data_IF_985772897409
#
_entry.id   IF_985772897409
#
_cell.length_a   1.000
_cell.length_b   1.000
_cell.length_c   1.000
_cell.angle_alpha   90.00
_cell.angle_beta   90.00
_cell.angle_gamma   90.00
#
_symmetry.space_group_name_H-M   'P 1'
#
loop_
_entity.id
_entity.type
_entity.pdbx_description
1 polymer ?
#
# COMPACT_ATOMS: atom_id res chain seq x y z
N UNK A 1 -10.22 12.36 -19.11
CA UNK A 1 -9.30 11.40 -19.43
C UNK A 1 -10.05 10.73 -17.76
N UNK A 2 -10.13 9.52 -18.35
CA UNK A 2 -10.98 8.71 -17.12
C UNK A 2 -9.16 8.37 -16.32
N UNK A 3 -9.74 8.77 -15.07
CA UNK A 3 -8.41 8.69 -13.93
C UNK A 3 -8.03 7.37 -13.92
N UNK A 4 -6.22 6.77 -13.64
CA UNK A 4 -5.86 5.53 -13.72
C UNK A 4 -6.57 4.85 -12.39
N UNK A 5 -6.86 3.88 -12.40
CA UNK A 5 -7.26 2.61 -11.49
C UNK A 5 -5.96 2.13 -11.10
N UNK A 6 -5.70 2.35 -9.64
CA UNK A 6 -4.59 1.60 -9.31
C UNK A 6 -5.16 -0.08 -8.97
N UNK A 7 -6.28 -0.36 -8.51
CA UNK A 7 -6.67 -1.79 -8.60
C UNK A 7 -7.86 -1.82 -8.97
N UNK A 8 -8.47 -2.66 -9.30
CA UNK A 8 -9.94 -2.77 -10.15
C UNK A 8 -10.57 -3.22 -8.94
N UNK A 9 -12.36 -3.17 -9.38
CA UNK A 9 -13.05 -2.83 -8.32
C UNK A 9 -13.47 -3.90 -7.80
N UNK A 10 -13.50 -4.05 -6.34
CA UNK A 10 -13.98 -5.40 -5.91
C UNK A 10 -14.86 -5.76 -4.95
N UNK A 11 -15.69 -5.85 -5.79
CA UNK A 11 -17.81 -5.94 -5.71
C UNK A 11 -18.09 -7.39 -6.13
N UNK A 12 -19.13 -7.97 -5.38
CA UNK A 12 -20.09 -8.31 -6.16
C UNK A 12 -19.44 -10.28 -5.90
N UNK A 13 -20.21 -10.93 -6.36
CA UNK A 13 -19.71 -12.59 -5.92
C UNK A 13 -18.63 -12.81 -7.45
N UNK A 14 -17.84 -13.70 -7.76
CA UNK A 14 -17.35 -13.89 -9.18
C UNK A 14 -18.21 -15.00 -9.73
N UNK A 15 -18.28 -15.03 -11.50
CA UNK A 15 -18.62 -15.96 -11.52
C UNK A 15 -17.74 -17.22 -11.15
N UNK A 16 -18.21 -18.50 -10.85
CA UNK A 16 -17.67 -19.57 -10.60
C UNK A 16 -16.55 -20.12 -11.48
N UNK A 17 -17.24 -19.97 -12.75
CA UNK A 17 -15.74 -20.42 -13.95
C UNK A 17 -14.66 -19.23 -13.92
N UNK A 18 -14.87 -18.39 -13.96
CA UNK A 18 -13.85 -17.23 -13.37
C UNK A 18 -12.63 -17.96 -12.46
N UNK A 19 -13.24 -18.07 -11.53
CA UNK A 19 -12.37 -18.67 -10.32
C UNK A 19 -11.89 -20.34 -10.79
N UNK A 20 -12.54 -21.08 -11.67
CA UNK A 20 -11.89 -22.18 -12.13
C UNK A 20 -10.75 -21.91 -12.76
N UNK A 21 -10.37 -20.80 -13.80
CA UNK A 21 -9.45 -20.44 -14.47
C UNK A 21 -8.61 -19.73 -13.73
N UNK A 22 -9.14 -18.65 -12.93
CA UNK A 22 -8.33 -17.21 -12.61
C UNK A 22 -7.84 -17.72 -11.69
N UNK A 23 -7.31 -19.16 -11.11
CA UNK A 23 -6.50 -19.01 -9.71
C UNK A 23 -5.13 -18.16 -9.18
N UNK A 24 -5.80 -17.91 -8.18
CA UNK A 24 -4.50 -17.31 -7.10
C UNK A 24 -3.23 -18.40 -7.47
N UNK A 25 -2.14 -17.82 -7.53
CA UNK A 25 -0.49 -19.30 -7.31
C UNK A 25 0.35 -18.39 -6.12
N UNK A 26 0.49 -19.32 -5.14
CA UNK A 26 1.41 -19.00 -4.77
C UNK A 26 2.85 -20.07 -4.33
N UNK A 27 3.63 -19.78 -4.27
CA UNK A 27 4.70 -20.41 -4.18
C UNK A 27 5.93 -20.12 -3.43
N UNK A 28 6.96 -20.77 -3.12
CA UNK A 28 8.21 -20.14 -2.03
C UNK A 28 8.42 -19.12 -2.43
N UNK A 29 8.34 -18.42 -3.58
CA UNK A 29 9.27 -17.01 -3.75
C UNK A 29 8.42 -15.73 -4.49
N UNK A 30 7.24 -16.35 -4.84
CA UNK A 30 5.95 -15.04 -5.31
C UNK A 30 4.57 -15.53 -5.06
N UNK A 31 3.57 -14.79 -5.23
CA UNK A 31 2.41 -14.78 -5.25
C UNK A 31 1.63 -14.28 -6.57
N UNK A 32 0.69 -14.75 -7.09
CA UNK A 32 0.16 -13.60 -8.58
C UNK A 32 -1.73 -13.95 -7.22
N UNK A 33 -1.84 -12.77 -7.15
CA UNK A 33 -3.67 -12.82 -7.09
C UNK A 33 -4.04 -12.44 -7.97
N UNK A 34 -4.96 -13.03 -8.81
CA UNK A 34 -5.33 -12.51 -10.75
C UNK A 34 -6.89 -11.99 -9.84
N UNK A 35 -7.34 -10.63 -11.05
CA UNK A 35 -8.34 -9.49 -10.27
C UNK A 35 -9.49 -10.74 -10.27
N UNK A 36 -9.82 -11.39 -10.63
CA UNK A 36 -11.19 -12.18 -9.88
C UNK A 36 -11.00 -12.80 -8.33
N UNK A 37 -9.65 -13.40 -8.04
CA UNK A 37 -9.68 -13.98 -7.06
C UNK A 37 -10.51 -12.85 -5.72
N UNK A 38 -10.07 -11.40 -6.35
CA UNK A 38 -9.99 -10.60 -5.39
C UNK A 38 -11.46 -10.09 -4.64
N UNK A 39 -12.44 -10.63 -5.31
CA UNK A 39 -13.73 -10.42 -5.09
C UNK A 39 -14.50 -11.58 -4.47
N UNK A 40 -13.74 -13.09 -4.17
CA UNK A 40 -13.86 -13.97 -3.30
C UNK A 40 -13.01 -13.92 -1.96
N UNK A 41 -12.37 -13.41 -1.78
CA UNK A 41 -11.42 -13.02 -0.93
C UNK A 41 -12.13 -12.77 0.50
N UNK A 42 -12.13 -13.75 1.42
CA UNK A 42 -12.95 -13.34 2.73
C UNK A 42 -12.47 -12.24 3.32
N UNK A 43 -13.34 -11.12 3.52
CA UNK A 43 -12.82 -9.45 4.38
C UNK A 43 -12.42 -10.42 5.79
N UNK A 44 -11.94 -9.70 6.44
CA UNK A 44 -11.14 -9.87 7.83
C UNK A 44 -11.86 -8.06 8.33
N UNK A 45 -12.42 -8.45 9.69
CA UNK A 45 -12.55 -7.36 10.31
C UNK A 45 -11.27 -7.08 11.56
N UNK A 46 -10.60 -5.93 11.80
CA UNK A 46 -9.53 -5.97 12.42
C UNK A 46 -10.56 -4.95 14.02
N UNK A 47 -9.70 -5.51 14.90
CA UNK A 47 -10.04 -4.69 16.44
C UNK A 47 -9.87 -3.43 16.22
N UNK A 48 -10.26 -2.68 17.00
CA UNK A 48 -10.53 -1.01 16.59
C UNK A 48 -11.01 -0.57 15.73
N UNK A 49 -11.11 -1.14 14.59
CA UNK A 49 -11.99 -0.47 13.29
C UNK A 49 -13.26 -0.55 13.48
N UNK A 50 -13.60 0.58 13.11
CA UNK A 50 -14.64 0.85 12.73
C UNK A 50 -15.51 0.85 11.20
N UNK A 51 -17.11 0.30 10.73
CA UNK A 51 -17.66 -0.16 9.26
C UNK A 51 -16.30 0.28 8.42
N UNK A 52 -15.27 -0.60 8.55
CA UNK A 52 -13.86 -1.15 7.78
C UNK A 52 -14.04 -2.47 7.46
N UNK A 53 -13.75 -3.15 6.22
CA UNK A 53 -13.15 -4.38 6.01
C UNK A 53 -11.78 -4.29 5.33
N UNK A 54 -11.20 -5.34 5.18
CA UNK A 54 -9.81 -5.33 4.69
C UNK A 54 -9.56 -6.96 3.83
N UNK A 55 -8.88 -7.04 2.80
CA UNK A 55 -7.89 -8.04 2.50
C UNK A 55 -6.70 -8.04 2.40
N UNK A 56 -6.01 -9.06 3.08
CA UNK A 56 -4.80 -10.28 3.37
C UNK A 56 -4.25 -10.00 1.93
N UNK A 57 -3.14 -9.22 1.01
CA UNK A 57 -2.48 -9.33 0.03
C UNK A 57 -1.74 -10.37 0.41
N UNK A 58 -0.67 -9.82 1.42
CA UNK A 58 0.60 -10.49 1.90
C UNK A 58 0.40 -10.43 3.68
N UNK A 59 1.23 -11.43 4.02
CA UNK A 59 1.93 -11.74 5.85
C UNK A 59 2.64 -12.45 5.59
N UNK A 60 3.43 -12.26 6.94
CA UNK A 60 4.47 -12.89 7.03
C UNK A 60 4.42 -14.80 6.95
N UNK A 61 3.26 -15.10 7.89
CA UNK A 61 2.73 -16.43 7.26
C UNK A 61 2.75 -17.06 5.69
N UNK A 62 2.69 -15.90 4.62
CA UNK A 62 2.12 -16.48 3.67
C UNK A 62 3.48 -17.29 2.62
N UNK A 63 4.38 -17.54 3.26
CA UNK A 63 5.48 -18.15 2.56
C UNK A 63 6.22 -17.19 1.61
N UNK A 64 5.77 -16.02 1.05
CA UNK A 64 7.15 -15.50 0.32
C UNK A 64 6.75 -13.73 0.81
N UNK A 65 6.34 -13.40 1.82
CA UNK A 65 6.26 -12.14 2.81
C UNK A 65 6.54 -12.66 4.05
N UNK A 66 7.91 -12.54 4.69
CA UNK A 66 8.59 -13.19 5.71
C UNK A 66 8.92 -11.91 6.46
N UNK A 67 8.78 -10.50 5.91
CA UNK A 67 9.07 -9.42 7.07
C UNK A 67 7.63 -8.36 6.73
N UNK A 68 6.67 -8.49 6.35
CA UNK A 68 5.82 -7.51 6.07
C UNK A 68 4.46 -7.69 5.74
N UNK A 69 3.89 -7.27 5.65
CA UNK A 69 1.86 -7.77 5.53
C UNK A 69 1.85 -6.28 4.76
N UNK A 70 0.64 -6.49 3.82
CA UNK A 70 0.13 -5.95 2.54
C UNK A 70 -1.41 -6.08 2.56
N UNK A 71 -2.31 -4.56 2.54
CA UNK A 71 -3.97 -5.29 2.91
C UNK A 71 -4.20 -4.15 1.70
N UNK A 72 -5.54 -4.61 1.57
CA UNK A 72 -6.46 -3.66 1.03
C UNK A 72 -7.07 -3.36 1.93
N UNK A 73 -7.75 -1.80 2.37
CA UNK A 73 -8.70 -1.49 3.27
C UNK A 73 -9.48 -0.97 2.55
N UNK A 74 -10.31 -1.23 3.32
CA UNK A 74 -11.55 -0.24 2.55
C UNK A 74 -13.02 -0.02 4.00
N UNK A 75 -12.76 1.37 3.88
CA UNK A 75 -13.59 1.93 5.10
C UNK A 75 -14.54 3.25 4.47
N UNK A 76 -15.43 2.48 4.76
CA UNK A 76 -17.07 2.91 5.06
C UNK A 76 -17.20 4.48 5.45
N UNK A 77 -17.83 5.58 4.69
CA UNK A 77 -18.54 6.67 5.04
C UNK A 77 -18.76 6.86 6.72
N UNK A 78 -17.88 7.65 7.49
CA UNK A 78 -18.12 7.62 8.95
C UNK A 78 -17.34 6.41 9.70
N UNK A 79 -16.43 5.60 8.95
CA UNK A 79 -15.42 4.43 9.42
C UNK A 79 -14.58 4.78 9.49
N UNK A 80 -13.63 4.46 10.48
CA UNK A 80 -12.06 4.82 10.78
C UNK A 80 -11.72 4.13 12.37
N UNK A 81 -10.31 4.54 12.01
CA UNK A 81 -10.04 3.63 13.89
C UNK A 81 -9.47 4.98 14.77
N UNK A 82 -9.25 5.35 15.93
CA UNK A 82 -8.69 6.16 16.87
C UNK A 82 -7.51 5.18 17.59
N UNK A 83 -6.98 4.24 16.89
CA UNK A 83 -6.08 2.96 17.42
C UNK A 83 -5.99 2.21 16.06
N UNK A 84 -5.43 2.16 15.55
CA UNK A 84 -5.05 1.29 13.60
C UNK A 84 -4.06 0.50 14.30
N UNK A 85 -3.25 0.59 15.09
CA UNK A 85 -1.93 0.18 15.38
C UNK A 85 -1.65 0.06 16.54
N UNK A 86 -1.67 -1.24 17.21
CA UNK A 86 -1.28 -1.73 18.23
C UNK A 86 0.05 -1.98 18.88
N UNK A 87 0.87 -2.85 17.49
CA UNK A 87 1.87 -3.02 17.81
C UNK A 87 3.23 -1.93 17.60
N UNK A 88 3.46 -1.59 18.44
CA UNK A 88 4.57 0.13 18.89
C UNK A 88 5.88 -0.44 18.16
N UNK A 89 6.61 -1.44 17.95
CA UNK A 89 7.53 -1.51 16.80
C UNK A 89 7.04 -1.92 15.50
N UNK A 90 5.88 -1.75 14.87
CA UNK A 90 5.60 -1.31 13.71
C UNK A 90 5.58 -0.11 12.98
N UNK A 91 6.24 0.03 11.26
CA UNK A 91 5.57 1.20 10.85
C UNK A 91 4.44 0.73 9.83
N UNK A 92 4.62 1.67 8.97
CA UNK A 92 3.56 1.41 7.67
C UNK A 92 3.32 2.45 7.31
N UNK A 93 3.03 1.88 5.82
CA UNK A 93 2.95 3.07 4.50
C UNK A 93 0.90 2.99 4.73
N UNK A 94 0.42 4.02 4.31
CA UNK A 94 -1.02 4.29 3.80
C UNK A 94 -0.70 4.95 1.97
N UNK A 95 -1.46 4.14 1.04
CA UNK A 95 -1.57 4.53 -0.05
C UNK A 95 -2.88 4.84 -0.76
N UNK A 96 -3.67 5.99 -0.91
CA UNK A 96 -4.89 6.10 -1.49
C UNK A 96 -5.02 5.98 -2.50
N UNK A 97 -6.20 4.54 -3.35
CA UNK A 97 -5.89 4.32 -4.17
C UNK A 97 -7.56 5.02 -4.57
N UNK A 98 -8.51 5.04 -3.94
CA UNK A 98 -10.16 5.80 -4.52
C UNK A 98 -10.34 6.57 -2.96
N UNK A 99 -11.22 7.69 -3.23
CA UNK A 99 -11.85 8.49 -2.54
C UNK A 99 -10.71 9.35 -1.71
N UNK A 100 -11.35 8.94 0.04
CA UNK A 100 -10.06 10.59 0.59
C UNK A 100 -10.49 10.03 2.21
N UNK A 101 -9.76 10.68 3.29
CA UNK A 101 -10.18 9.94 4.55
C UNK A 101 -9.20 11.61 5.91
N UNK A 102 -9.81 11.71 6.21
CA UNK A 102 -8.46 12.25 7.18
C UNK A 102 -7.86 11.25 8.35
N UNK A 103 -6.51 11.98 8.20
CA UNK A 103 -4.99 11.09 8.85
C UNK A 103 -4.81 12.02 9.90
N UNK A 104 -4.75 11.56 11.28
CA UNK A 104 -4.25 12.60 12.29
C UNK A 104 -3.06 11.35 12.50
N UNK A 105 -1.54 12.07 12.69
CA UNK A 105 -0.28 11.53 13.20
C UNK A 105 -0.13 13.15 14.36
N UNK A 106 0.52 11.91 15.42
CA UNK A 106 0.94 12.51 16.43
C UNK A 106 0.04 14.03 16.61
N UNK A 107 -1.32 13.79 16.48
CA UNK A 107 -1.67 15.13 16.62
C UNK A 107 -1.96 16.33 15.43
N UNK A 108 -1.33 16.24 14.48
CA UNK A 108 -1.70 16.82 13.50
C UNK A 108 -2.36 16.07 12.00
N UNK A 109 -3.53 17.08 11.99
CA UNK A 109 -4.60 16.25 10.65
C UNK A 109 -4.10 16.56 9.22
N UNK A 110 -3.97 15.51 8.61
CA UNK A 110 -3.88 15.35 7.13
C UNK A 110 -5.14 15.02 6.06
N UNK A 111 -5.22 15.83 4.99
CA UNK A 111 -6.63 15.59 4.78
C UNK A 111 -5.85 14.47 3.06
N UNK A 112 -6.39 13.21 3.55
CA UNK A 112 -5.57 12.40 2.26
C UNK A 112 -6.74 12.26 1.52
N UNK A 113 -6.19 12.28 0.05
CA UNK A 113 -6.98 11.74 -1.22
C UNK A 113 -6.31 10.90 -2.56
N UNK A 114 -6.65 10.55 -3.36
CA UNK A 114 -6.31 9.83 -4.42
C UNK A 114 -4.94 10.18 -4.57
N UNK A 115 -4.24 9.19 -5.04
CA UNK A 115 -2.57 9.22 -4.76
C UNK A 115 -1.89 9.37 -3.58
N UNK A 116 -2.53 9.57 -2.58
CA UNK A 116 -1.65 10.55 -1.13
C UNK A 116 -1.09 9.14 -0.95
N UNK A 117 -0.20 9.60 -0.21
CA UNK A 117 1.03 8.84 0.47
C UNK A 117 1.13 9.18 1.97
N UNK A 118 1.16 8.29 3.04
CA UNK A 118 1.93 8.62 4.06
C UNK A 118 2.72 7.63 4.54
N UNK A 119 3.84 7.49 5.17
CA UNK A 119 4.63 7.06 6.29
C UNK A 119 4.34 7.48 7.59
N UNK A 120 4.22 6.27 8.29
CA UNK A 120 4.00 6.25 9.85
C UNK A 120 5.05 6.14 10.47
N UNK A 121 5.46 6.13 11.35
CA UNK A 121 6.70 5.62 11.89
C UNK A 121 6.53 4.86 13.00
N UNK A 122 7.30 3.61 13.60
CA UNK A 122 7.33 2.73 14.67
C UNK A 122 6.92 3.43 16.00
N UNK A 123 5.78 3.22 16.45
CA UNK A 123 5.67 3.66 18.41
C UNK A 123 4.68 5.41 17.69
N UNK A 124 4.76 5.97 16.97
CA UNK A 124 3.66 6.85 16.33
C UNK A 124 2.50 6.50 16.58
N UNK A 125 1.51 7.54 17.08
CA UNK A 125 0.56 7.29 17.62
C UNK A 125 -0.34 8.05 16.24
N UNK A 126 -1.41 7.14 15.84
CA UNK A 126 -2.37 8.19 14.39
C UNK A 126 -3.68 7.35 15.02
N UNK A 127 -4.54 8.27 13.77
CA UNK A 127 -5.77 8.37 14.05
C UNK A 127 -6.27 8.24 12.51
N UNK A 128 -7.15 7.20 12.26
CA UNK A 128 -8.36 7.69 10.47
C UNK A 128 -9.60 7.58 10.90
N UNK A 129 -10.13 8.77 9.98
CA UNK A 129 -11.52 8.90 10.11
C UNK A 129 -11.85 9.17 8.17
N UNK A 130 -12.98 8.42 8.10
CA UNK A 130 -13.37 8.75 6.59
C UNK A 130 -14.57 9.79 6.86
N UNK A 131 -14.40 10.70 6.84
CA UNK A 131 -15.27 11.47 7.13
C UNK A 131 -16.24 12.20 5.83
N UNK A 132 -16.13 11.75 4.68
CA UNK A 132 -16.70 12.15 3.58
C UNK A 132 -17.67 10.88 3.12
N UNK A 133 -18.84 11.01 2.14
CA UNK A 133 -19.71 10.49 1.96
C UNK A 133 -19.53 9.40 1.06
N UNK A 134 -18.19 9.19 0.91
CA UNK A 134 -18.25 7.65 -0.21
C UNK A 134 -17.44 7.08 0.30
N UNK A 135 -17.04 5.56 -0.29
CA UNK A 135 -16.24 4.53 0.41
C UNK A 135 -14.83 5.12 0.06
N UNK A 136 -13.74 5.27 0.97
CA UNK A 136 -12.16 5.38 0.47
C UNK A 136 -11.59 3.79 0.89
N UNK A 137 -10.61 3.57 -0.02
CA UNK A 137 -9.77 2.53 -0.55
C UNK A 137 -8.29 2.95 -0.52
N UNK A 138 -7.43 2.15 0.48
CA UNK A 138 -6.08 2.37 0.43
C UNK A 138 -5.03 0.87 0.67
N UNK A 139 -3.90 1.25 -0.04
CA UNK A 139 -2.97 0.07 0.52
C UNK A 139 -2.85 0.33 2.12
N UNK A 140 -2.64 -0.62 2.88
CA UNK A 140 -1.61 -0.64 4.29
C UNK A 140 -1.12 -1.37 4.59
N UNK A 141 0.56 -1.20 4.11
CA UNK A 141 1.62 -2.16 4.07
C UNK A 141 2.41 -1.69 5.73
N UNK A 142 2.43 -2.87 6.42
CA UNK A 142 3.33 -2.73 7.56
C UNK A 142 4.10 -3.51 7.94
N UNK A 143 5.20 -3.27 8.70
CA UNK A 143 6.26 -3.97 8.53
C UNK A 143 7.17 -3.62 10.13
N UNK A 144 7.46 -4.65 10.86
CA UNK A 144 8.34 -3.95 12.03
C UNK A 144 9.47 -3.15 11.90
N UNK A 145 9.85 -2.08 12.18
CA UNK A 145 11.21 -1.60 12.00
C UNK A 145 12.37 -1.74 12.24
N UNK A 146 13.17 -1.75 11.69
CA UNK A 146 14.59 -2.75 11.74
C UNK A 146 15.57 -1.47 11.76
N UNK A 147 15.82 -0.80 12.78
CA UNK A 147 17.05 0.53 13.31
C UNK A 147 18.33 0.29 12.61
N UNK A 148 18.68 1.27 12.02
CA UNK A 148 20.38 1.30 11.70
C UNK A 148 20.93 1.96 13.05
N UNK A 149 21.88 1.34 13.44
CA UNK A 149 23.23 1.63 14.40
C UNK A 149 23.50 3.16 14.00
N UNK A 150 23.40 4.18 14.69
CA UNK A 150 23.91 5.61 15.23
C UNK A 150 22.69 6.38 14.12
N UNK A 151 21.48 6.41 13.80
CA UNK A 151 20.71 6.79 12.89
C UNK A 151 19.38 6.75 13.56
N UNK A 152 18.92 7.99 13.56
CA UNK A 152 17.22 8.51 14.27
C UNK A 152 16.08 8.18 13.34
N UNK A 153 15.64 7.82 14.37
CA UNK A 153 14.04 6.89 13.24
C UNK A 153 13.90 8.12 12.38
N UNK A 154 13.01 7.75 11.05
CA UNK A 154 12.42 8.93 10.24
C UNK A 154 11.12 9.43 10.79
N UNK A 155 11.18 11.05 10.54
CA UNK A 155 9.89 11.72 10.88
C UNK A 155 8.71 11.33 9.76
N UNK A 156 7.24 11.39 10.19
CA UNK A 156 6.04 11.47 9.51
C UNK A 156 6.35 11.72 8.50
N UNK A 157 5.75 11.26 6.96
CA UNK A 157 5.76 12.04 6.21
C UNK A 157 4.56 12.24 5.03
N UNK A 158 3.75 12.99 4.93
CA UNK A 158 2.83 12.84 4.07
C UNK A 158 3.05 13.40 2.35
N UNK A 159 2.66 12.93 1.70
CA UNK A 159 3.10 13.53 -0.02
C UNK A 159 1.82 12.76 -0.72
N UNK A 160 1.80 13.70 -1.94
CA UNK A 160 0.78 13.34 -3.27
C UNK A 160 1.61 12.81 -4.15
N UNK A 161 1.35 11.77 -4.95
CA UNK A 161 1.97 11.31 -6.56
C UNK A 161 1.94 12.32 -7.06
N UNK A 162 1.02 13.28 -7.00
CA UNK A 162 0.72 14.26 -8.23
C UNK A 162 1.71 15.67 -8.20
N UNK A 163 2.39 15.60 -6.71
CA UNK A 163 3.01 16.22 -6.61
C UNK A 163 4.60 16.05 -6.59
N UNK A 164 4.84 15.36 -6.44
CA UNK A 164 6.10 14.65 -7.34
C UNK A 164 6.37 14.26 -8.49
N UNK A 165 8.06 14.84 -9.22
CA UNK A 165 8.56 14.80 -10.90
C UNK A 165 8.80 13.01 -11.28
N UNK A 166 7.91 12.21 -11.73
CA UNK A 166 8.32 10.76 -12.01
C UNK A 166 10.08 11.35 -12.46
N UNK A 167 10.80 10.26 -11.89
CA UNK A 167 12.04 10.10 -12.88
C UNK A 167 12.26 9.04 -13.78
N UNK A 168 12.51 9.82 -14.90
CA UNK A 168 12.66 8.75 -16.18
C UNK A 168 13.94 8.12 -16.03
N UNK A 169 13.98 6.45 -16.09
CA UNK A 169 14.89 6.02 -16.08
C UNK A 169 15.57 6.15 -17.18
N UNK A 170 16.83 6.50 -17.18
CA UNK A 170 18.30 6.38 -18.11
C UNK A 170 17.98 5.49 -18.84
N UNK A 171 18.05 5.83 -20.39
CA UNK A 171 18.32 5.14 -21.77
C UNK A 171 17.02 4.26 -22.08
N UNK A 172 16.09 4.66 -21.47
CA UNK A 172 14.56 3.88 -21.81
C UNK A 172 13.50 4.84 -22.63
N UNK A 173 14.32 6.06 -23.02
CA UNK A 173 13.40 6.95 -24.27
C UNK A 173 11.95 7.28 -23.75
N UNK A 174 11.95 7.24 -22.25
CA UNK A 174 10.70 8.02 -21.17
C UNK A 174 9.67 6.40 -21.49
N UNK A 175 9.87 5.34 -21.88
CA UNK A 175 8.84 4.52 -21.50
C UNK A 175 8.95 3.92 -19.99
N UNK A 176 9.76 4.17 -19.22
CA UNK A 176 9.99 3.49 -17.86
C UNK A 176 10.40 4.63 -17.14
N UNK A 177 9.05 4.72 -15.72
CA UNK A 177 9.79 6.29 -15.15
C UNK A 177 9.33 5.72 -13.46
N UNK A 178 9.68 5.90 -12.69
CA UNK A 178 9.79 6.01 -11.07
C UNK A 178 9.02 7.34 -10.08
N UNK A 179 8.09 7.02 -9.58
CA UNK A 179 7.81 8.19 -8.36
C UNK A 179 7.70 7.57 -7.02
N UNK A 180 8.96 8.32 -6.39
CA UNK A 180 9.79 7.76 -5.13
C UNK A 180 8.97 8.27 -4.17
N UNK A 181 8.49 8.28 -2.68
CA UNK A 181 8.19 9.13 -2.04
C UNK A 181 9.19 9.49 -0.63
N UNK A 182 10.17 8.67 -0.64
CA UNK A 182 11.93 8.65 -0.30
C UNK A 182 12.50 8.57 -0.82
N UNK A 183 13.68 8.89 -0.37
CA UNK A 183 15.28 9.24 -0.90
C UNK A 183 15.59 8.00 -0.78
N UNK A 184 15.60 6.76 -1.55
CA UNK A 184 16.37 5.70 -1.76
C UNK A 184 17.90 5.42 -0.88
N UNK A 185 18.53 6.19 -0.95
CA UNK A 185 19.78 6.51 0.10
C UNK A 185 19.74 6.86 1.53
N UNK A 186 18.35 7.22 2.03
CA UNK A 186 17.59 7.81 3.54
C UNK A 186 18.06 6.37 4.07
N UNK A 187 18.73 5.83 4.65
CA UNK A 187 19.14 4.71 5.29
C UNK A 187 18.70 4.17 6.47
N UNK A 188 17.50 5.76 6.90
CA UNK A 188 17.01 5.30 8.00
C UNK A 188 15.59 4.65 8.23
N UNK A 189 15.39 4.75 6.45
CA UNK A 189 14.21 4.04 6.60
C UNK A 189 13.96 2.33 5.80
N UNK A 190 13.64 1.34 5.87
CA UNK A 190 13.81 0.17 6.12
C UNK A 190 12.66 -0.51 4.83
N UNK A 191 11.61 0.68 4.46
CA UNK A 191 10.72 -0.20 3.76
C UNK A 191 10.68 1.13 2.67
N UNK A 192 10.10 0.70 1.35
CA UNK A 192 10.49 2.05 -0.10
C UNK A 192 9.19 1.63 -0.82
N UNK A 193 8.25 2.80 -0.69
CA UNK A 193 6.93 2.18 -1.52
C UNK A 193 7.35 2.92 -2.89
N UNK A 194 7.18 2.47 -3.95
CA UNK A 194 7.39 3.28 -5.25
C UNK A 194 6.35 3.21 -6.67
N UNK A 195 5.84 4.28 -7.02
CA UNK A 195 5.27 3.83 -8.34
C UNK A 195 5.98 3.70 -9.60
N UNK A 196 6.22 2.09 -10.32
CA UNK A 196 6.61 2.43 -11.24
C UNK A 196 5.54 2.20 -12.65
N UNK A 197 5.73 3.30 -13.44
CA UNK A 197 5.23 3.86 -14.27
C UNK A 197 5.62 3.38 -15.60
N UNK A 198 5.12 2.17 -16.37
CA UNK A 198 5.41 2.04 -17.66
C UNK A 198 4.36 2.69 -18.89
N UNK A 199 4.87 2.99 -19.82
CA UNK A 199 4.32 3.36 -21.18
C UNK A 199 3.53 2.09 -21.95
N UNK A 200 2.83 1.62 -22.70
CA UNK A 200 2.33 0.85 -23.51
C UNK A 200 3.47 0.02 -24.25
N UNK A 201 3.88 -1.18 -24.14
CA UNK A 201 4.56 -1.68 -24.86
C UNK A 201 5.41 -1.77 -24.16
N UNK A 202 5.91 -0.23 -22.87
CA UNK A 202 7.29 -0.58 -22.49
C UNK A 202 7.67 -1.58 -21.58
N UNK A 203 9.13 -1.39 -21.48
CA UNK A 203 9.52 -3.05 -21.43
C UNK A 203 10.89 -2.49 -19.85
N UNK A 204 10.77 -3.08 -18.98
CA UNK A 204 12.33 -2.81 -18.29
C UNK A 204 13.37 -4.08 -18.49
N UNK A 205 14.53 -3.05 -19.19
CA UNK A 205 15.66 -3.97 -19.57
C UNK A 205 16.32 -4.86 -19.85
N UNK A 206 15.98 -5.59 -18.50
CA UNK A 206 17.00 -5.97 -17.89
C UNK A 206 15.80 -6.93 -16.62
N UNK A 207 16.95 -8.03 -15.81
CA UNK A 207 16.00 -8.55 -14.63
C UNK A 207 16.19 -7.89 -13.54
N UNK A 208 15.27 -7.48 -12.68
CA UNK A 208 15.57 -6.77 -11.18
C UNK A 208 15.84 -8.27 -10.51
N UNK A 209 17.33 -7.66 -9.60
CA UNK A 209 17.54 -8.65 -8.64
C UNK A 209 17.48 -8.03 -7.50
N UNK A 210 17.00 -8.54 -6.18
CA UNK A 210 17.24 -7.44 -5.29
C UNK A 210 17.26 -8.38 -4.05
N UNK A 211 17.74 -8.06 -2.93
CA UNK A 211 17.91 -8.73 -1.45
C UNK A 211 17.15 -8.53 -0.56
N UNK A 212 16.13 -7.75 -0.77
CA UNK A 212 14.88 -7.25 0.18
C UNK A 212 13.53 -8.01 -0.59
N UNK A 213 12.57 -8.06 0.10
CA UNK A 213 11.41 -8.66 -0.57
C UNK A 213 10.42 -7.76 -0.81
N UNK A 214 9.45 -7.64 -1.95
CA UNK A 214 8.46 -6.80 -2.70
C UNK A 214 7.77 -7.41 -2.90
N UNK A 215 6.22 -6.55 -2.91
CA UNK A 215 4.48 -6.64 -2.94
C UNK A 215 4.07 -5.92 -3.65
#
# INVERSE_FOLDING_TARGET
MTPPSYFAATGGHPDQRTLLSDRAVFTEAYAVLPRGTMRDIVTSFLPFWERTRLWVIARPLSGFAETFSQYIMEVQPGGGSERPELDKEAQGVLFVVEGGFTLTIEGESHAMREGSYAYIPAGATWALKNDSDTVTRFHWIRKAYEAVEGLEHPDPLVLNEQDIAPNVMPDTNGVWATTRFVDPNDLRHDMHVTIVTLQPGGVIPFCETHVMEHG
#
